data_IF_965097120941
#
_entry.id   IF_965097120941
#
_cell.length_a   1.000
_cell.length_b   1.000
_cell.length_c   1.000
_cell.angle_alpha   90.00
_cell.angle_beta   90.00
_cell.angle_gamma   90.00
#
_symmetry.space_group_name_H-M   'P 1'
#
loop_
_entity.id
_entity.type
_entity.pdbx_description
1 polymer ?
#
# COMPACT_ATOMS: atom_id res chain seq x y z
N UNK A 1 28.19 -63.59 11.84
CA UNK A 1 28.73 -63.61 12.92
C UNK A 1 27.80 -63.31 14.72
N UNK A 2 27.86 -63.76 15.27
CA UNK A 2 26.91 -64.49 16.10
C UNK A 2 26.78 -62.49 17.14
N UNK A 3 25.02 -62.69 17.73
CA UNK A 3 24.98 -62.36 19.14
C UNK A 3 23.69 -62.35 19.14
N UNK A 4 22.49 -63.53 19.76
CA UNK A 4 21.58 -62.48 21.19
C UNK A 4 22.38 -62.22 22.02
N UNK A 5 21.64 -61.72 22.92
CA UNK A 5 21.62 -61.27 24.71
C UNK A 5 20.54 -61.15 24.78
N UNK A 6 19.90 -61.75 25.56
CA UNK A 6 18.57 -61.92 26.34
C UNK A 6 18.45 -60.86 27.48
N UNK A 7 17.47 -60.95 28.65
CA UNK A 7 17.51 -60.33 29.85
C UNK A 7 16.99 -58.62 30.42
N UNK A 8 16.18 -58.64 30.50
CA UNK A 8 14.95 -58.40 31.78
C UNK A 8 15.38 -57.37 33.14
N UNK A 9 14.90 -56.58 33.28
CA UNK A 9 14.46 -56.80 34.62
C UNK A 9 13.56 -55.19 34.84
N UNK A 10 12.56 -55.36 35.59
CA UNK A 10 11.20 -54.80 35.90
C UNK A 10 11.19 -53.07 36.77
N UNK A 11 10.88 -52.46 36.77
CA UNK A 11 10.40 -51.85 37.60
C UNK A 11 8.92 -50.49 37.46
N UNK A 12 8.04 -50.82 38.08
CA UNK A 12 7.45 -49.88 38.65
C UNK A 12 7.26 -48.50 37.42
N UNK A 13 5.92 -48.32 36.97
CA UNK A 13 5.02 -47.25 37.86
C UNK A 13 3.62 -46.86 37.22
N UNK A 14 2.68 -47.56 36.52
CA UNK A 14 1.79 -46.76 35.81
C UNK A 14 0.81 -45.66 36.06
N UNK A 15 1.68 -44.82 36.23
CA UNK A 15 0.31 -43.60 36.65
C UNK A 15 -0.76 -43.21 35.44
N UNK A 16 -2.00 -42.97 35.87
CA UNK A 16 -2.98 -42.90 34.74
C UNK A 16 -2.66 -41.34 33.86
N UNK A 17 -2.37 -41.13 32.82
CA UNK A 17 -2.26 -39.63 31.93
C UNK A 17 -3.75 -39.03 31.70
N UNK A 18 -4.29 -38.61 32.42
CA UNK A 18 -5.63 -37.80 32.12
C UNK A 18 -4.75 -36.83 30.96
N UNK A 19 -5.93 -36.74 30.60
CA UNK A 19 -5.54 -35.72 29.27
C UNK A 19 -5.76 -34.52 29.39
N UNK A 20 -4.36 -33.69 29.52
CA UNK A 20 -4.99 -32.04 29.40
C UNK A 20 -3.74 -31.75 28.72
N UNK A 21 -3.89 -31.77 27.07
CA UNK A 21 -3.75 -31.14 26.29
C UNK A 21 -3.49 -29.62 26.68
N UNK A 22 -2.48 -29.16 26.82
CA UNK A 22 -1.90 -28.06 27.01
C UNK A 22 -2.31 -26.78 25.98
N UNK A 23 -2.61 -25.77 26.46
CA UNK A 23 -2.57 -24.15 25.77
C UNK A 23 -1.61 -24.50 25.06
N UNK A 24 -1.63 -24.29 23.78
CA UNK A 24 -0.72 -23.82 22.81
C UNK A 24 -0.63 -22.68 22.24
N UNK A 25 0.67 -22.26 22.11
CA UNK A 25 0.60 -19.94 22.45
C UNK A 25 -0.08 -19.81 20.95
N UNK A 26 -0.96 -18.81 20.91
CA UNK A 26 -1.27 -17.91 20.22
C UNK A 26 -0.14 -17.82 19.50
N UNK A 27 0.22 -18.30 18.37
CA UNK A 27 0.51 -17.66 17.26
C UNK A 27 0.17 -16.68 16.33
N UNK A 28 0.67 -15.27 16.98
CA UNK A 28 0.73 -14.15 16.29
C UNK A 28 1.51 -14.27 15.15
N UNK A 29 1.08 -15.81 14.15
CA UNK A 29 1.73 -15.82 12.91
C UNK A 29 0.65 -14.47 12.11
N UNK A 30 1.04 -13.94 11.54
CA UNK A 30 0.30 -13.42 10.03
C UNK A 30 -0.92 -12.97 10.16
N UNK A 31 -1.63 -12.19 10.54
CA UNK A 31 -2.13 -11.02 9.66
C UNK A 31 -1.45 -9.95 8.94
N UNK A 32 -0.39 -10.96 8.31
CA UNK A 32 0.13 -10.17 6.79
C UNK A 32 -1.36 -9.57 6.08
N UNK A 33 -2.17 -8.60 5.74
CA UNK A 33 -3.22 -8.31 4.95
C UNK A 33 -3.38 -8.15 3.82
N UNK A 34 -4.21 -8.67 2.79
CA UNK A 34 -4.14 -8.75 1.41
C UNK A 34 -3.56 -7.45 0.63
N UNK A 35 -3.13 -6.32 1.34
CA UNK A 35 -2.84 -5.00 0.67
C UNK A 35 -1.24 -4.94 0.21
N UNK A 36 -0.74 -5.61 0.85
CA UNK A 36 1.13 -6.45 0.21
C UNK A 36 0.50 -7.10 -1.01
N UNK A 37 -0.12 -8.12 -1.05
CA UNK A 37 -0.12 -9.23 -2.22
C UNK A 37 -1.02 -8.55 -3.03
N UNK A 38 -1.75 -8.16 -3.14
CA UNK A 38 -2.41 -7.62 -4.43
C UNK A 38 -1.77 -6.53 -5.38
N UNK A 39 -0.89 -5.72 -4.80
CA UNK A 39 -0.03 -5.07 -5.86
C UNK A 39 0.70 -5.83 -6.66
N UNK A 40 1.49 -7.03 -5.92
CA UNK A 40 2.44 -7.89 -6.30
C UNK A 40 1.59 -8.99 -7.36
N UNK A 41 0.37 -9.64 -6.68
CA UNK A 41 -0.61 -10.53 -7.76
C UNK A 41 -0.97 -9.47 -9.53
N UNK A 42 -1.74 -8.47 -9.32
CA UNK A 42 -1.78 -7.77 -10.61
C UNK A 42 -0.17 -7.43 -11.07
N UNK A 43 0.89 -7.12 -10.90
CA UNK A 43 2.07 -7.30 -11.57
C UNK A 43 2.17 -8.49 -11.84
N UNK A 44 2.16 -9.41 -11.67
CA UNK A 44 1.63 -10.88 -12.10
C UNK A 44 0.93 -11.87 -13.27
N UNK A 45 -0.16 -11.30 -13.54
CA UNK A 45 -0.81 -11.33 -14.55
C UNK A 45 -0.59 -10.95 -15.88
N UNK A 46 -1.63 -11.99 -16.55
CA UNK A 46 -0.95 -11.88 -18.39
C UNK A 46 -2.05 -10.55 -18.54
N UNK A 47 -0.89 -9.99 -19.67
CA UNK A 47 -2.03 -8.59 -20.68
C UNK A 47 -3.09 -8.79 -20.51
N UNK A 48 -3.67 -9.66 -21.46
CA UNK A 48 -4.98 -10.28 -21.84
C UNK A 48 -5.92 -9.59 -20.19
N UNK A 49 -5.90 -10.50 -19.65
CA UNK A 49 -6.13 -11.10 -17.79
C UNK A 49 -6.17 -9.62 -17.37
N UNK A 50 -5.62 -8.44 -17.15
CA UNK A 50 -5.44 -6.91 -17.08
C UNK A 50 -6.29 -6.14 -17.24
N UNK A 51 -6.11 -6.22 -18.84
CA UNK A 51 -6.59 -5.41 -19.89
C UNK A 51 -8.42 -6.04 -19.01
N UNK A 52 -9.02 -7.29 -19.24
CA UNK A 52 -10.29 -7.47 -19.26
C UNK A 52 -10.84 -7.56 -17.64
N UNK A 53 -9.97 -7.08 -16.90
CA UNK A 53 -10.02 -7.01 -15.20
C UNK A 53 -10.57 -5.59 -15.09
N UNK A 54 -9.33 -4.88 -15.63
CA UNK A 54 -9.40 -3.25 -15.64
C UNK A 54 -10.82 -2.70 -16.57
N UNK A 55 -11.24 -3.53 -17.37
CA UNK A 55 -12.66 -3.00 -18.35
C UNK A 55 -13.79 -2.84 -17.56
N UNK A 56 -13.68 -4.05 -17.24
CA UNK A 56 -14.43 -4.97 -16.19
C UNK A 56 -15.01 -4.31 -15.00
N UNK A 57 -13.93 -4.04 -13.93
CA UNK A 57 -13.85 -3.35 -12.41
C UNK A 57 -14.25 -1.86 -12.97
N UNK A 58 -13.78 -1.14 -13.63
CA UNK A 58 -13.55 0.43 -13.61
C UNK A 58 -14.66 0.90 -14.42
N UNK A 59 -15.29 1.95 -14.20
CA UNK A 59 -16.39 2.74 -14.79
C UNK A 59 -15.82 2.96 -16.06
N UNK A 60 -16.42 2.93 -17.46
CA UNK A 60 -15.78 3.68 -18.05
C UNK A 60 -15.51 4.97 -18.23
N UNK A 61 -15.96 5.67 -17.76
CA UNK A 61 -15.91 7.40 -17.10
C UNK A 61 -15.26 7.64 -17.09
N UNK A 62 -14.28 6.25 -15.63
CA UNK A 62 -13.52 6.84 -14.79
C UNK A 62 -12.08 6.07 -15.88
N UNK A 63 -12.29 5.20 -16.26
CA UNK A 63 -10.92 4.76 -16.64
C UNK A 63 -10.37 5.15 -18.23
N UNK A 64 -8.96 5.92 -18.05
CA UNK A 64 -8.62 7.29 -19.24
C UNK A 64 -8.32 5.63 -20.64
N UNK A 65 -9.01 5.13 -21.60
CA UNK A 65 -9.22 4.09 -22.39
C UNK A 65 -8.42 4.75 -23.61
N UNK A 66 -9.12 5.75 -23.72
CA UNK A 66 -8.47 6.54 -24.73
C UNK A 66 -6.85 6.55 -24.82
N UNK A 67 -6.69 7.45 -23.72
CA UNK A 67 -5.05 7.58 -23.26
C UNK A 67 -4.20 6.20 -23.33
N UNK A 68 -4.94 5.08 -22.53
CA UNK A 68 -4.07 4.09 -22.84
C UNK A 68 -4.00 3.40 -24.33
N UNK A 69 -4.77 3.69 -25.13
CA UNK A 69 -5.05 3.01 -26.18
C UNK A 69 -4.25 3.55 -26.92
N UNK A 70 -3.92 5.06 -27.38
CA UNK A 70 -3.29 5.64 -27.79
C UNK A 70 -1.72 5.40 -27.26
N UNK A 71 -1.29 4.62 -26.28
CA UNK A 71 -0.02 4.69 -26.16
C UNK A 71 0.71 3.79 -27.48
N UNK A 72 2.09 3.71 -28.05
CA UNK A 72 2.65 3.23 -28.84
C UNK A 72 3.02 1.94 -28.50
N UNK A 73 3.51 1.74 -27.15
CA UNK A 73 4.40 0.19 -26.16
C UNK A 73 3.62 -0.85 -25.99
N UNK A 74 3.32 -1.88 -26.07
CA UNK A 74 2.16 -2.73 -25.50
C UNK A 74 2.99 -2.58 -24.14
N UNK A 75 4.14 -2.87 -23.74
CA UNK A 75 4.64 -2.60 -22.39
C UNK A 75 3.64 -1.40 -21.31
N UNK A 76 4.09 -0.39 -21.86
CA UNK A 76 3.35 1.17 -21.10
C UNK A 76 1.49 0.27 -21.17
N UNK A 77 1.23 -0.02 -22.08
CA UNK A 77 -0.42 0.10 -22.12
C UNK A 77 -0.70 -1.18 -20.97
N UNK A 78 0.29 -1.96 -20.77
CA UNK A 78 -0.04 -3.21 -19.94
C UNK A 78 0.38 -2.57 -18.47
N UNK A 79 1.05 -1.41 -18.42
CA UNK A 79 1.87 -1.08 -17.01
C UNK A 79 0.92 -0.01 -16.72
N UNK A 80 0.13 0.76 -17.68
CA UNK A 80 -1.14 1.54 -17.38
C UNK A 80 -2.16 1.14 -16.66
N UNK A 81 -2.47 0.14 -17.34
CA UNK A 81 -3.81 -0.64 -16.61
C UNK A 81 -3.14 -1.60 -15.15
N UNK A 82 -2.28 -1.87 -15.58
CA UNK A 82 -1.89 -2.35 -13.89
C UNK A 82 -1.61 -1.30 -12.58
N UNK A 83 -1.62 -0.40 -13.06
CA UNK A 83 -1.24 0.98 -11.86
C UNK A 83 -3.25 1.28 -11.77
N UNK A 84 -3.67 1.24 -13.14
CA UNK A 84 -5.45 1.61 -13.08
C UNK A 84 -5.96 0.79 -12.14
N UNK A 85 -5.66 -0.21 -11.78
CA UNK A 85 -6.49 -1.57 -11.18
C UNK A 85 -5.61 -1.24 -9.34
N UNK A 86 -4.44 -1.16 -9.36
CA UNK A 86 -4.23 -1.00 -8.37
C UNK A 86 -4.52 0.04 -7.54
N UNK A 87 -4.58 1.34 -8.14
CA UNK A 87 -5.05 2.61 -7.65
C UNK A 87 -6.74 2.11 -7.79
N UNK A 88 -7.06 1.89 -8.49
CA UNK A 88 -8.82 1.26 -7.83
C UNK A 88 -8.72 0.76 -7.03
N UNK A 89 -8.13 -0.23 -6.15
CA UNK A 89 -8.61 -0.89 -5.12
C UNK A 89 -8.09 -0.11 -4.09
N UNK A 90 -6.66 0.45 -4.30
CA UNK A 90 -5.78 1.05 -3.13
C UNK A 90 -6.98 2.48 -2.67
N UNK A 91 -7.49 2.90 -3.45
CA UNK A 91 -8.09 4.07 -3.36
C UNK A 91 -9.74 3.70 -2.72
N UNK A 92 -10.47 2.32 -2.32
CA UNK A 92 -11.49 1.48 -2.43
C UNK A 92 -12.27 2.03 -3.38
N UNK A 93 -12.29 1.83 -4.73
CA UNK A 93 -12.82 1.94 -6.01
C UNK A 93 -13.32 3.46 -5.91
N UNK A 94 -12.80 4.22 -5.67
CA UNK A 94 -13.04 6.34 -5.97
C UNK A 94 -11.86 6.65 -6.94
N UNK A 95 -11.03 6.27 -7.10
CA UNK A 95 -9.96 7.08 -7.90
C UNK A 95 -9.57 5.73 -8.99
N UNK A 96 -9.24 6.75 -10.04
CA UNK A 96 -8.40 5.95 -10.96
C UNK A 96 -7.07 6.76 -11.31
N UNK A 97 -5.97 6.73 -12.36
CA UNK A 97 -4.97 7.89 -12.82
C UNK A 97 -5.33 8.91 -13.50
N UNK A 98 -5.20 10.13 -13.71
CA UNK A 98 -5.14 10.72 -15.03
C UNK A 98 -3.94 10.52 -16.00
N UNK A 99 -4.49 11.31 -17.02
CA UNK A 99 -3.44 11.14 -18.44
C UNK A 99 -1.79 11.67 -17.86
N UNK A 100 -1.90 12.76 -17.44
CA UNK A 100 -0.26 13.29 -16.73
C UNK A 100 -0.06 12.95 -15.48
N UNK A 101 -0.54 11.78 -15.07
CA UNK A 101 -0.27 11.44 -13.39
C UNK A 101 0.53 10.18 -14.42
N UNK A 102 -0.09 9.52 -15.35
CA UNK A 102 0.54 8.51 -16.42
C UNK A 102 1.78 8.82 -17.13
N UNK A 103 2.15 9.55 -18.07
CA UNK A 103 2.92 10.57 -18.49
C UNK A 103 4.33 10.95 -17.63
N UNK A 104 4.04 11.36 -16.47
CA UNK A 104 5.09 11.38 -15.45
C UNK A 104 5.53 10.30 -15.07
N UNK A 105 4.68 9.40 -14.36
CA UNK A 105 4.71 8.03 -13.89
C UNK A 105 5.68 7.50 -15.18
N UNK A 106 5.22 7.62 -16.58
CA UNK A 106 6.37 6.57 -17.53
C UNK A 106 7.63 7.55 -17.81
N UNK A 107 7.61 8.67 -17.58
CA UNK A 107 9.00 9.36 -18.02
C UNK A 107 9.74 8.97 -16.97
N UNK A 108 9.60 9.30 -15.60
CA UNK A 108 9.88 8.50 -14.39
C UNK A 108 10.75 7.46 -14.85
N UNK A 109 9.85 6.24 -15.03
CA UNK A 109 10.09 4.96 -15.73
C UNK A 109 11.09 4.69 -16.26
N UNK A 110 10.83 5.63 -17.72
CA UNK A 110 11.95 6.07 -18.58
C UNK A 110 14.13 6.57 -17.94
N UNK A 111 13.80 6.93 -16.79
CA UNK A 111 14.78 7.36 -16.47
C UNK A 111 15.17 8.85 -16.93
N UNK A 112 13.90 9.81 -16.77
CA UNK A 112 14.04 11.20 -17.75
C UNK A 112 13.46 11.88 -16.18
N UNK A 113 14.54 13.01 -16.32
CA UNK A 113 14.02 14.08 -15.70
C UNK A 113 13.51 15.02 -15.77
N UNK A 114 12.15 14.60 -14.97
CA UNK A 114 10.74 15.37 -15.24
C UNK A 114 9.79 16.50 -14.14
N UNK A 115 9.34 17.60 -14.79
CA UNK A 115 8.89 18.58 -13.96
C UNK A 115 7.37 18.62 -13.62
N UNK A 116 7.00 17.88 -13.31
CA UNK A 116 5.00 17.91 -13.41
C UNK A 116 4.70 19.83 -12.57
N UNK A 117 4.54 20.60 -13.07
CA UNK A 117 4.15 21.50 -13.05
C UNK A 117 2.21 21.99 -13.22
N UNK A 118 1.96 21.33 -11.57
CA UNK A 118 0.27 21.64 -11.42
C UNK A 118 0.02 22.30 -10.33
N UNK A 119 -1.41 22.37 -10.27
CA UNK A 119 -1.96 23.34 -9.42
C UNK A 119 -2.46 22.29 -8.33
N UNK A 120 -2.72 22.87 -7.20
CA UNK A 120 -3.43 22.06 -6.20
C UNK A 120 -4.52 21.42 -6.76
N UNK A 121 -4.93 20.46 -5.66
CA UNK A 121 -6.14 19.23 -6.25
C UNK A 121 -5.65 18.39 -7.50
N UNK A 122 -4.78 18.54 -8.57
CA UNK A 122 -4.39 17.49 -9.48
C UNK A 122 -3.95 16.11 -9.25
N UNK A 123 -4.00 15.82 -7.87
CA UNK A 123 -2.90 14.87 -7.44
C UNK A 123 -2.17 14.24 -7.71
N UNK A 124 -1.17 15.21 -7.29
CA UNK A 124 0.26 14.85 -6.95
C UNK A 124 0.69 14.24 -6.64
N UNK A 125 0.20 13.88 -5.17
CA UNK A 125 0.10 12.92 -4.02
C UNK A 125 -0.05 11.32 -4.77
N UNK A 126 -0.82 11.37 -5.41
CA UNK A 126 -1.50 9.92 -6.48
C UNK A 126 -0.27 9.63 -7.36
N UNK A 127 0.25 10.48 -8.18
CA UNK A 127 1.34 10.60 -9.25
C UNK A 127 2.96 10.18 -8.16
N UNK A 128 3.06 10.64 -6.94
CA UNK A 128 3.75 10.16 -6.49
C UNK A 128 4.03 8.19 -5.89
N UNK A 129 2.69 8.45 -5.39
CA UNK A 129 2.28 6.97 -5.20
C UNK A 129 2.40 6.04 -6.33
N UNK A 130 1.81 6.18 -7.53
CA UNK A 130 2.06 5.38 -9.20
C UNK A 130 3.89 5.21 -8.99
N UNK A 131 4.83 6.25 -8.97
CA UNK A 131 6.06 6.05 -8.70
C UNK A 131 6.77 5.12 -7.68
N UNK A 132 5.76 5.09 -6.77
CA UNK A 132 6.19 3.81 -5.55
C UNK A 132 5.74 2.19 -5.86
N UNK A 133 4.55 1.98 -6.83
CA UNK A 133 3.96 1.13 -7.21
C UNK A 133 4.64 0.96 -8.03
N UNK A 134 5.38 1.84 -9.18
CA UNK A 134 5.79 1.06 -9.99
C UNK A 134 7.48 0.33 -9.63
N UNK A 135 7.92 0.92 -8.68
CA UNK A 135 9.10 0.17 -8.10
C UNK A 135 9.16 -1.07 -8.01
N UNK A 136 10.27 -2.08 -8.82
CA UNK A 136 10.19 -3.23 -8.41
C UNK A 136 11.50 -3.71 -7.61
N UNK A 137 11.72 -2.89 -7.07
CA UNK A 137 12.83 -3.19 -6.54
C UNK A 137 14.67 -2.93 -6.95
N UNK A 138 13.93 -2.23 -8.31
CA UNK A 138 15.07 -1.69 -9.29
C UNK A 138 15.85 -0.50 -9.30
N UNK A 139 15.00 0.22 -8.14
CA UNK A 139 15.42 1.75 -7.98
C UNK A 139 14.83 2.63 -6.58
N UNK A 140 15.33 3.24 -5.79
CA UNK A 140 14.55 3.84 -5.07
C UNK A 140 14.07 4.75 -5.18
N UNK A 141 12.77 5.25 -4.66
CA UNK A 141 12.14 6.32 -4.13
C UNK A 141 12.17 7.08 -3.55
N UNK A 142 12.34 8.18 -3.75
CA UNK A 142 12.64 9.56 -2.43
C UNK A 142 11.51 10.36 -2.36
N UNK A 143 10.72 10.34 -1.63
CA UNK A 143 9.59 11.38 -1.80
C UNK A 143 9.86 12.71 -0.54
N UNK A 144 10.02 13.76 -0.68
CA UNK A 144 9.98 14.48 -0.18
C UNK A 144 9.16 15.63 -0.44
N UNK A 145 8.21 15.88 1.17
CA UNK A 145 7.03 16.48 1.19
C UNK A 145 7.38 18.09 2.19
N UNK A 146 7.13 19.28 2.08
CA UNK A 146 7.75 20.23 2.77
C UNK A 146 6.27 20.39 3.73
N UNK A 147 5.35 19.98 3.11
CA UNK A 147 4.08 20.90 3.76
C UNK A 147 3.78 20.29 5.13
N UNK A 148 4.16 18.92 5.71
CA UNK A 148 4.01 18.93 7.32
C UNK A 148 4.69 19.83 8.04
N UNK A 149 5.81 20.23 8.29
CA UNK A 149 6.32 21.60 8.79
C UNK A 149 5.70 22.86 8.51
N UNK A 150 5.29 23.35 7.43
CA UNK A 150 4.55 24.77 7.32
C UNK A 150 2.68 24.79 8.31
N UNK A 151 2.20 23.65 8.41
CA UNK A 151 1.05 23.25 8.89
C UNK A 151 1.09 23.64 11.08
N UNK A 152 2.59 22.84 11.13
CA UNK A 152 3.15 23.14 12.53
C UNK A 152 3.11 24.42 12.84
N UNK A 153 3.75 25.33 11.43
CA UNK A 153 4.17 26.92 11.90
C UNK A 153 3.46 27.56 12.14
N UNK A 154 1.61 27.42 11.49
CA UNK A 154 0.76 28.07 11.26
C UNK A 154 -0.22 28.18 12.73
N UNK A 155 0.08 27.04 13.43
CA UNK A 155 -1.39 26.99 14.62
C UNK A 155 -0.79 28.07 15.49
N UNK A 156 -1.89 29.42 15.49
CA UNK A 156 -1.00 30.26 16.22
C UNK A 156 -1.17 29.76 17.87
N UNK A 157 -0.36 29.84 18.35
CA UNK A 157 -0.65 29.62 19.95
C UNK A 157 -1.34 30.80 20.39
N UNK A 158 -2.68 29.93 20.73
CA UNK A 158 -3.35 31.06 21.75
C UNK A 158 -3.03 31.52 22.68
N UNK A 159 -2.56 32.84 22.99
CA UNK A 159 -2.34 33.05 24.59
C UNK A 159 -3.30 32.63 25.47
N UNK A 160 -2.62 31.86 26.10
CA UNK A 160 -2.93 31.42 27.75
C UNK A 160 -3.40 32.44 28.14
N UNK A 161 -4.32 32.37 28.97
CA UNK A 161 -4.68 33.67 29.79
C UNK A 161 -4.41 35.52 29.36
N UNK A 162 -5.73 35.56 29.41
CA UNK A 162 -6.52 36.84 29.75
C UNK A 162 -7.26 37.03 30.76
N UNK A 163 -6.83 36.94 31.80
CA UNK A 163 -7.69 36.30 33.57
C UNK A 163 -7.45 37.93 33.79
N UNK A 164 -8.32 39.00 33.51
CA UNK A 164 -8.82 40.44 34.08
C UNK A 164 -10.01 40.21 34.91
N UNK A 165 -10.02 40.07 36.01
CA UNK A 165 -10.82 40.20 36.70
C UNK A 165 -10.71 41.78 37.32
N UNK A 166 -11.26 42.66 36.87
CA UNK A 166 -11.55 43.82 37.70
C UNK A 166 -12.98 44.52 38.08
N UNK A 167 -13.60 43.79 39.65
CA UNK A 167 -14.43 44.50 40.01
C UNK A 167 -15.09 45.97 39.73
N UNK A 168 -15.46 46.82 39.37
CA UNK A 168 -16.29 47.52 40.04
C UNK A 168 -17.87 48.01 39.40
N UNK A 169 -18.71 48.74 40.42
CA UNK A 169 -20.00 48.60 40.55
C UNK A 169 -20.68 50.09 40.16
N UNK A 170 -21.37 50.07 39.66
CA UNK A 170 -22.62 51.46 39.36
C UNK A 170 -22.87 52.69 38.61
N UNK A 171 -23.17 53.30 38.17
CA UNK A 171 -24.66 53.80 38.55
C UNK A 171 -25.69 52.89 38.15
#
# INVERSE_FOLDING_TARGET
MFSAISESEDDENQVEITQTSKKTPETDAEKLTCQTYYPQYIKSLNDHTVVTMARTEIPAHILPRDYIEGLSCAFLKKLCYQLCLVCWQVTKRAQCPKPLQFEFACAVHKKQDVFMNVGTGFGKTLAMILLLLLADGSFIVIIISLLKRLQASQVPVAPANMNMKSDLPYP
#
